data_IF_454045173861
#
_entry.id   IF_454045173861
#
_cell.length_a   1.000
_cell.length_b   1.000
_cell.length_c   1.000
_cell.angle_alpha   90.00
_cell.angle_beta   90.00
_cell.angle_gamma   90.00
#
_symmetry.space_group_name_H-M   'P 1'
#
loop_
_entity.id
_entity.type
_entity.pdbx_description
1 polymer ?
#
# COMPACT_ATOMS: atom_id res chain seq x y z
N UNK A 1 -7.90 2.22 -10.18
CA UNK A 1 -6.54 2.58 -10.00
C UNK A 1 -5.70 1.34 -10.82
N UNK A 2 -4.86 1.93 -11.33
CA UNK A 2 -3.57 1.05 -11.84
C UNK A 2 -2.91 0.22 -11.08
N UNK A 3 -2.68 -0.80 -10.49
CA UNK A 3 -1.94 -1.87 -9.31
C UNK A 3 -0.91 -2.59 -10.19
N UNK A 4 0.63 -2.53 -9.32
CA UNK A 4 1.91 -3.03 -10.10
C UNK A 4 2.70 -3.43 -9.02
N UNK A 5 3.80 -4.42 -9.47
CA UNK A 5 4.42 -4.57 -8.19
C UNK A 5 5.91 -4.84 -8.93
N UNK A 6 5.52 -5.12 -10.11
CA UNK A 6 7.25 -5.53 -10.98
C UNK A 6 7.83 -4.08 -11.32
N UNK A 7 9.11 -4.45 -11.34
CA UNK A 7 10.40 -3.39 -11.25
C UNK A 7 10.34 -3.14 -12.77
N UNK A 8 9.94 -4.42 -13.62
CA UNK A 8 10.16 -4.53 -15.16
C UNK A 8 9.88 -3.08 -15.93
N UNK A 9 9.69 -2.60 -17.44
CA UNK A 9 10.19 -1.34 -17.92
C UNK A 9 8.29 -1.17 -18.49
N UNK A 10 7.89 -3.01 -18.72
CA UNK A 10 6.50 -2.73 -19.65
C UNK A 10 5.41 -2.21 -18.45
N UNK A 11 5.57 -2.64 -17.05
CA UNK A 11 4.69 -2.93 -16.01
C UNK A 11 4.53 -0.88 -15.63
N UNK A 12 5.99 -0.32 -15.41
CA UNK A 12 6.25 0.85 -15.30
C UNK A 12 5.66 1.76 -16.49
N UNK A 13 6.27 1.58 -17.94
CA UNK A 13 5.78 2.29 -18.73
C UNK A 13 4.63 2.72 -19.05
N UNK A 14 3.36 1.37 -18.84
CA UNK A 14 2.43 1.17 -18.38
C UNK A 14 1.83 2.42 -17.50
N UNK A 15 2.37 2.08 -16.21
CA UNK A 15 1.96 2.80 -15.08
C UNK A 15 1.95 4.38 -15.69
N UNK A 16 3.03 4.70 -16.35
CA UNK A 16 3.21 6.09 -16.72
C UNK A 16 2.19 6.78 -17.62
N UNK A 17 1.54 5.67 -18.70
CA UNK A 17 0.53 6.30 -19.46
C UNK A 17 -0.65 6.32 -18.53
N UNK A 18 -0.92 5.53 -17.97
CA UNK A 18 -2.18 5.16 -16.86
C UNK A 18 -2.24 6.51 -16.50
N UNK A 19 -1.48 7.00 -15.71
CA UNK A 19 -1.45 8.10 -15.10
C UNK A 19 -1.57 9.30 -15.59
N UNK A 20 -1.07 8.98 -17.00
CA UNK A 20 -1.40 10.38 -17.68
C UNK A 20 -2.52 10.78 -18.02
N UNK A 21 -3.39 9.56 -18.01
CA UNK A 21 -4.84 9.23 -18.64
C UNK A 21 -5.30 10.02 -17.28
N UNK A 22 -5.08 10.25 -16.23
CA UNK A 22 -5.89 10.44 -14.81
C UNK A 22 -5.99 9.29 -14.12
N UNK A 23 -5.70 8.59 -14.39
CA UNK A 23 -5.87 6.97 -13.24
C UNK A 23 -5.02 7.19 -12.31
N UNK A 24 -5.21 6.64 -10.88
CA UNK A 24 -4.57 6.80 -9.86
C UNK A 24 -3.66 5.38 -10.12
N UNK A 25 -2.34 5.79 -9.66
CA UNK A 25 -1.46 4.27 -10.30
C UNK A 25 -0.82 4.07 -8.38
N UNK A 26 -0.80 2.78 -8.19
CA UNK A 26 -0.57 2.24 -7.17
C UNK A 26 0.65 1.26 -7.46
N UNK A 27 2.04 1.39 -6.46
CA UNK A 27 2.59 0.60 -6.78
C UNK A 27 3.18 -0.08 -5.48
N UNK A 28 3.35 -1.53 -5.74
CA UNK A 28 3.67 -2.04 -4.08
C UNK A 28 5.09 -2.86 -4.69
N UNK A 29 5.91 -2.81 -3.32
CA UNK A 29 7.10 -3.43 -3.30
C UNK A 29 7.04 -4.94 -1.96
N UNK A 30 7.28 -5.62 -2.30
CA UNK A 30 7.01 -7.02 -2.09
C UNK A 30 8.44 -7.41 -1.46
N UNK A 31 9.39 -6.95 -2.03
CA UNK A 31 10.66 -6.96 -1.27
C UNK A 31 11.99 -6.29 -1.98
N UNK A 32 12.76 -5.55 -1.33
CA UNK A 32 13.12 -4.61 -2.49
C UNK A 32 15.17 -5.00 -2.50
N UNK A 33 15.59 -5.48 -3.46
CA UNK A 33 17.04 -5.78 -2.98
C UNK A 33 18.18 -4.41 -3.56
N UNK A 34 18.80 -4.29 -2.43
CA UNK A 34 19.88 -2.82 -2.61
C UNK A 34 20.17 -2.72 -3.87
N UNK A 35 20.88 -3.92 -4.49
CA UNK A 35 21.97 -3.93 -6.14
C UNK A 35 20.54 -3.19 -6.78
N UNK A 36 19.39 -3.55 -6.84
CA UNK A 36 18.61 -3.21 -7.95
C UNK A 36 17.54 -1.93 -7.54
N UNK A 37 17.73 -1.16 -6.80
CA UNK A 37 17.60 0.36 -5.94
C UNK A 37 17.05 1.15 -7.16
N UNK A 38 17.98 1.42 -8.22
CA UNK A 38 17.30 2.32 -9.41
C UNK A 38 16.16 1.54 -10.18
N UNK A 39 15.74 0.54 -9.86
CA UNK A 39 14.91 -0.05 -10.97
C UNK A 39 13.90 0.62 -10.04
N UNK A 40 13.89 0.18 -8.12
CA UNK A 40 12.55 0.15 -7.81
C UNK A 40 12.56 1.55 -7.41
N UNK A 41 13.31 2.83 -7.58
CA UNK A 41 13.08 4.14 -7.74
C UNK A 41 12.26 4.92 -8.72
N UNK A 42 12.90 4.45 -9.70
CA UNK A 42 11.92 4.46 -11.18
C UNK A 42 10.37 4.30 -11.13
N UNK A 43 9.79 3.09 -10.68
CA UNK A 43 8.27 2.53 -10.28
C UNK A 43 7.64 3.44 -9.05
N UNK A 44 8.74 4.17 -8.27
CA UNK A 44 8.12 4.71 -7.48
C UNK A 44 7.94 6.16 -7.84
N UNK A 45 9.03 6.87 -8.52
CA UNK A 45 8.82 7.64 -9.50
C UNK A 45 7.80 8.30 -10.00
N UNK A 46 7.58 7.01 -10.80
CA UNK A 46 5.79 7.61 -11.82
C UNK A 46 4.76 6.73 -11.62
N UNK A 47 4.69 6.14 -9.88
CA UNK A 47 3.38 5.87 -9.40
C UNK A 47 3.08 7.18 -8.36
N UNK A 48 2.00 7.03 -8.12
CA UNK A 48 1.06 8.05 -7.18
C UNK A 48 1.15 7.46 -5.59
N UNK A 49 1.04 6.23 -5.61
CA UNK A 49 1.12 5.84 -3.99
C UNK A 49 1.96 4.42 -4.09
N UNK A 50 2.82 4.58 -2.88
CA UNK A 50 4.37 3.27 -2.80
C UNK A 50 3.97 3.06 -2.00
N UNK A 51 3.49 1.11 -1.85
CA UNK A 51 3.65 0.76 -0.51
C UNK A 51 4.65 -0.06 -0.05
N UNK A 52 4.95 -0.79 0.89
CA UNK A 52 5.88 -1.53 1.76
C UNK A 52 5.39 -1.99 3.16
N UNK A 53 6.33 -2.99 2.97
CA UNK A 53 6.34 -3.17 4.71
C UNK A 53 7.47 -3.05 5.40
N UNK A 54 7.79 -2.80 6.30
CA UNK A 54 8.80 -2.36 7.27
C UNK A 54 9.97 -3.84 7.07
N UNK A 55 9.58 -5.15 7.05
CA UNK A 55 10.28 -6.30 6.50
C UNK A 55 10.83 -5.93 4.82
N UNK A 56 9.98 -5.44 4.23
CA UNK A 56 10.20 -5.80 2.78
C UNK A 56 11.77 -4.15 2.64
N UNK A 57 11.28 -3.39 3.26
CA UNK A 57 12.45 -2.05 3.11
C UNK A 57 12.95 -1.22 4.26
N UNK A 58 13.72 -1.74 4.96
CA UNK A 58 14.79 -1.38 6.30
C UNK A 58 15.33 0.09 6.05
N UNK A 59 16.07 0.86 4.92
CA UNK A 59 16.25 2.03 4.56
C UNK A 59 15.27 2.70 3.69
N UNK A 60 14.72 3.88 4.50
CA UNK A 60 13.97 4.77 4.14
C UNK A 60 14.23 6.33 3.64
N UNK A 61 15.95 6.31 3.40
CA UNK A 61 16.00 7.76 2.90
C UNK A 61 15.95 7.75 1.61
N UNK A 62 14.94 7.13 0.91
CA UNK A 62 14.72 7.57 -0.35
C UNK A 62 12.75 8.21 -0.30
N UNK A 63 12.49 8.20 0.83
CA UNK A 63 11.11 9.30 0.77
C UNK A 63 11.59 10.32 0.73
N UNK A 64 12.16 10.93 1.01
CA UNK A 64 12.88 12.20 0.91
C UNK A 64 12.44 12.84 -0.58
N UNK A 65 12.71 11.79 -1.44
CA UNK A 65 12.94 11.69 -3.18
C UNK A 65 11.09 11.67 -3.58
N UNK A 66 10.28 11.33 -2.62
CA UNK A 66 8.98 10.95 -2.88
C UNK A 66 7.85 11.94 -2.30
N UNK A 67 8.41 13.47 -2.14
CA UNK A 67 7.79 14.18 -1.46
C UNK A 67 6.32 14.36 -2.20
N UNK A 68 6.39 14.33 -3.49
CA UNK A 68 4.74 14.46 -4.09
C UNK A 68 4.03 13.23 -4.17
N UNK A 69 3.97 12.41 -3.43
CA UNK A 69 3.49 10.78 -3.59
C UNK A 69 2.68 10.63 -1.98
N UNK A 70 1.68 9.62 -2.32
CA UNK A 70 1.58 8.83 -0.69
C UNK A 70 2.43 7.79 -0.95
N UNK A 71 3.24 7.92 0.54
CA UNK A 71 3.97 6.45 0.80
C UNK A 71 3.20 5.30 2.19
N UNK A 72 2.83 4.07 1.84
CA UNK A 72 2.45 3.53 3.12
C UNK A 72 3.48 2.96 3.32
N UNK A 73 3.91 2.95 4.70
CA UNK A 73 4.25 1.24 5.21
C UNK A 73 3.51 0.73 6.38
N UNK A 74 3.49 -0.58 5.94
CA UNK A 74 2.81 -1.86 7.39
C UNK A 74 3.73 -1.91 8.05
N UNK A 75 3.88 -2.31 9.30
CA UNK A 75 4.73 -2.48 10.08
C UNK A 75 3.76 -3.79 11.12
N UNK A 76 2.98 -4.38 10.68
CA UNK A 76 2.58 -6.12 10.55
C UNK A 76 1.60 -5.47 12.18
N UNK A 77 2.29 -5.95 13.23
CA UNK A 77 1.57 -5.81 14.54
C UNK A 77 1.44 -4.48 15.36
N UNK A 78 2.40 -3.98 15.08
CA UNK A 78 2.68 -2.05 14.95
C UNK A 78 1.15 -1.50 14.56
N UNK A 79 0.79 -1.83 13.42
CA UNK A 79 0.01 -1.29 12.41
C UNK A 79 0.14 -0.25 11.11
N UNK A 80 0.31 1.03 10.21
CA UNK A 80 0.59 1.19 9.62
C UNK A 80 1.06 2.52 10.24
N UNK A 81 1.64 2.98 9.06
CA UNK A 81 2.07 4.65 8.92
C UNK A 81 2.15 4.83 7.04
N UNK A 82 2.05 6.29 7.05
CA UNK A 82 1.74 7.00 5.78
C UNK A 82 2.37 8.21 5.71
N UNK A 83 2.67 8.74 4.75
CA UNK A 83 3.48 10.44 4.08
C UNK A 83 2.81 10.42 3.46
N UNK A 84 1.64 11.59 3.79
CA UNK A 84 1.14 12.28 2.31
C UNK A 84 2.21 13.38 1.81
N UNK A 85 2.07 13.84 0.77
CA UNK A 85 3.07 14.71 -0.03
C UNK A 85 4.41 15.56 1.09
N UNK A 86 4.99 14.50 1.39
CA UNK A 86 6.13 15.13 2.72
C UNK A 86 5.73 15.74 3.51
N UNK A 87 4.31 16.04 4.25
CA UNK A 87 3.64 15.73 5.22
C UNK A 87 4.16 15.35 6.66
N UNK A 88 5.31 14.72 6.78
CA UNK A 88 5.49 13.99 7.76
C UNK A 88 4.63 12.77 7.82
N UNK A 89 5.43 11.32 8.95
CA UNK A 89 4.77 10.32 9.16
C UNK A 89 3.44 10.66 10.12
N UNK A 90 2.47 9.90 9.65
CA UNK A 90 1.06 9.73 10.24
C UNK A 90 1.25 8.10 11.02
N UNK A 91 0.99 8.10 12.04
CA UNK A 91 1.19 6.69 12.39
C UNK A 91 -0.49 6.13 12.69
N UNK A 92 -0.86 5.24 12.53
CA UNK A 92 -2.22 4.55 12.94
C UNK A 92 -2.15 3.38 13.85
N UNK A 93 -2.91 3.50 14.67
CA UNK A 93 -2.56 2.25 15.73
C UNK A 93 -3.05 0.90 14.52
N UNK A 94 -2.60 -0.49 15.01
CA UNK A 94 -3.19 -1.72 14.40
C UNK A 94 -4.29 -2.09 14.79
N UNK A 95 -5.10 -2.99 14.59
CA UNK A 95 -6.54 -3.23 14.74
C UNK A 95 -5.96 -4.55 15.61
N UNK A 96 -6.64 -4.58 16.84
CA UNK A 96 -6.14 -5.51 17.49
C UNK A 96 -7.09 -6.95 17.25
N UNK A 97 -6.09 -8.59 17.33
CA UNK A 97 -6.93 -9.57 16.91
C UNK A 97 -6.31 -10.31 18.15
N UNK A 98 -7.15 -11.07 19.00
CA UNK A 98 -6.26 -11.80 19.77
C UNK A 98 -6.11 -13.21 19.07
N UNK A 99 -6.76 -13.75 17.91
CA UNK A 99 -6.91 -15.23 17.20
C UNK A 99 -5.97 -15.21 15.77
N UNK A 100 -4.51 -14.34 15.89
CA UNK A 100 -4.10 -14.24 14.66
C UNK A 100 -3.58 -16.02 14.55
N UNK A 101 -3.77 -16.40 13.51
CA UNK A 101 -3.37 -18.24 13.04
C UNK A 101 -2.62 -18.02 11.89
N UNK A 102 -2.48 -17.29 10.84
CA UNK A 102 -1.64 -16.67 9.89
C UNK A 102 -1.70 -15.56 9.17
N UNK A 103 -0.65 -14.71 9.00
CA UNK A 103 -0.09 -13.35 8.54
C UNK A 103 0.34 -13.41 7.16
N UNK A 104 -0.15 -14.55 6.44
CA UNK A 104 0.13 -14.59 4.82
C UNK A 104 -1.07 -13.73 4.15
N UNK A 105 -1.10 -13.31 3.12
CA UNK A 105 -1.58 -12.31 2.61
C UNK A 105 -2.39 -10.99 3.02
N UNK A 106 -1.79 -10.52 4.21
CA UNK A 106 -2.65 -9.35 5.29
C UNK A 106 -2.11 -7.86 4.33
N UNK A 107 -0.41 -8.25 3.53
CA UNK A 107 -0.44 -7.19 2.67
C UNK A 107 -1.45 -7.05 1.88
N UNK A 108 -1.47 -8.06 1.20
CA UNK A 108 -2.56 -7.80 -0.44
C UNK A 108 -3.65 -7.69 0.45
N UNK A 109 -4.46 -7.87 1.72
CA UNK A 109 -6.07 -7.60 1.96
C UNK A 109 -5.81 -5.96 2.30
N UNK A 110 -4.78 -5.57 3.04
CA UNK A 110 -4.61 -4.15 3.16
C UNK A 110 -4.90 -3.55 1.53
N UNK A 111 -4.50 -3.54 0.95
CA UNK A 111 -3.70 -3.15 -0.36
C UNK A 111 -5.27 -3.24 -1.04
N UNK A 112 -6.24 -4.48 -1.16
CA UNK A 112 -7.00 -4.79 -2.29
C UNK A 112 -8.14 -3.87 -1.06
N UNK A 113 -8.47 -3.82 0.08
CA UNK A 113 -8.98 -2.81 0.81
C UNK A 113 -8.94 -1.40 0.76
N UNK A 114 -7.57 -1.11 0.88
CA UNK A 114 -7.48 0.63 1.11
C UNK A 114 -7.88 1.12 -0.70
N UNK A 115 -7.42 0.30 -1.94
CA UNK A 115 -8.20 0.70 -3.20
C UNK A 115 -9.85 0.35 -2.92
N UNK A 116 -9.99 -0.35 -2.48
CA UNK A 116 -12.03 -0.41 -2.46
C UNK A 116 -12.75 0.83 -1.86
N UNK A 117 -11.71 1.11 -0.81
CA UNK A 117 -12.41 2.06 0.18
C UNK A 117 -11.98 3.19 -0.15
N UNK A 118 -11.18 4.01 -1.05
CA UNK A 118 -10.98 5.15 -2.00
C UNK A 118 -11.95 4.76 -2.39
N UNK A 119 -12.13 3.82 -3.34
CA UNK A 119 -13.12 3.95 -4.51
C UNK A 119 -14.78 4.27 -3.79
N UNK A 120 -15.17 3.46 -3.16
CA UNK A 120 -15.79 3.86 -1.88
C UNK A 120 -16.67 5.39 -1.66
N UNK A 121 -15.13 6.23 -1.36
CA UNK A 121 -15.05 7.05 -1.26
C UNK A 121 -15.38 8.42 -2.08
N UNK A 122 -15.10 8.20 -3.15
CA UNK A 122 -15.02 8.44 -4.81
C UNK A 122 -13.57 9.24 -4.82
N UNK A 123 -12.61 8.76 -3.73
CA UNK A 123 -11.04 9.33 -4.17
C UNK A 123 -10.32 8.78 -4.72
N UNK A 124 -10.39 8.74 -6.36
CA UNK A 124 -10.04 8.13 -7.48
C UNK A 124 -8.95 8.54 -7.97
N UNK A 125 -8.77 10.40 -7.78
CA UNK A 125 -7.75 11.00 -8.24
C UNK A 125 -6.37 11.09 -6.97
N UNK A 126 -5.41 11.21 -7.52
CA UNK A 126 -4.07 11.64 -6.62
C UNK A 126 -4.45 13.11 -5.51
N UNK A 127 -5.27 14.14 -6.46
CA UNK A 127 -6.08 15.34 -5.75
C UNK A 127 -6.64 14.67 -4.60
N UNK A 128 -7.69 14.20 -4.64
CA UNK A 128 -8.59 13.67 -3.68
C UNK A 128 -7.96 13.31 -2.27
N UNK A 129 -7.12 12.52 -2.44
CA UNK A 129 -6.22 12.15 -0.82
C UNK A 129 -5.88 13.55 0.17
N UNK A 130 -6.58 13.20 0.76
CA UNK A 130 -6.28 13.86 1.95
C UNK A 130 -5.88 13.02 3.02
N UNK A 131 -4.84 14.08 4.12
CA UNK A 131 -4.68 12.68 5.56
C UNK A 131 -5.69 11.83 5.67
N UNK A 132 -6.96 12.75 6.76
CA UNK A 132 -8.03 12.51 6.71
C UNK A 132 -8.49 11.39 6.17
N UNK A 133 -8.73 11.35 4.44
CA UNK A 133 -9.46 9.88 3.76
C UNK A 133 -8.38 9.11 3.78
N UNK A 134 -6.93 9.21 3.76
CA UNK A 134 -6.24 8.51 4.09
C UNK A 134 -6.09 7.19 4.88
N UNK A 135 -6.09 8.50 6.16
CA UNK A 135 -6.20 7.23 7.80
C UNK A 135 -7.23 6.55 7.80
N UNK A 136 -8.88 7.39 7.49
CA UNK A 136 -10.10 6.55 7.58
C UNK A 136 -9.55 4.82 6.36
N UNK A 137 -9.00 5.20 4.91
CA UNK A 137 -9.34 3.91 4.35
C UNK A 137 -7.97 3.08 4.92
N UNK A 138 -7.21 3.45 5.46
CA UNK A 138 -6.19 2.57 5.88
C UNK A 138 -6.49 1.55 7.07
N UNK A 139 -7.53 2.51 8.10
CA UNK A 139 -8.07 1.95 9.19
C UNK A 139 -9.19 0.73 8.95
N UNK A 140 -9.96 1.16 7.63
CA UNK A 140 -10.86 0.03 7.28
C UNK A 140 -9.88 -0.88 6.24
N UNK A 141 -8.98 -1.05 5.80
CA UNK A 141 -8.31 -1.77 5.09
C UNK A 141 -7.48 -2.66 6.57
N UNK A 142 -7.00 -2.49 7.92
CA UNK A 142 -6.01 -3.20 8.26
C UNK A 142 -7.59 -4.05 9.31
N UNK A 143 -8.68 -3.22 9.29
CA UNK A 143 -9.56 -4.25 9.77
C UNK A 143 -10.19 -5.65 8.87
N UNK A 144 -9.99 -5.77 7.51
CA UNK A 144 -9.38 -6.42 6.68
C UNK A 144 -8.50 -7.36 6.38
N UNK A 145 -7.48 -7.01 6.68
CA UNK A 145 -6.21 -8.26 6.56
C UNK A 145 -5.99 -8.43 8.51
N UNK A 146 -6.58 -7.90 9.24
CA UNK A 146 -6.78 -8.51 11.08
C UNK A 146 -7.58 -9.51 11.11
N UNK A 147 -8.92 -9.39 10.08
CA UNK A 147 -9.56 -10.20 9.88
C UNK A 147 -8.70 -11.67 9.02
N UNK A 148 -8.50 -11.27 7.67
CA UNK A 148 -7.77 -12.71 7.25
C UNK A 148 -6.65 -13.32 8.04
N UNK A 149 -6.20 -12.55 9.16
CA UNK A 149 -5.09 -12.97 9.68
C UNK A 149 -6.00 -14.28 10.78
N UNK A 150 -7.08 -14.43 10.75
CA UNK A 150 -7.52 -15.16 11.91
C UNK A 150 -8.10 -16.74 11.30
N UNK A 151 -7.12 -16.62 9.64
CA UNK A 151 -7.59 -17.88 9.49
C UNK A 151 -6.21 -18.08 8.06
N UNK A 152 -6.43 -19.80 7.77
CA UNK A 152 -4.99 -19.72 7.14
C UNK A 152 -4.96 -19.33 5.54
N UNK A 153 -3.72 -18.76 5.39
CA UNK A 153 -3.57 -18.77 3.96
C UNK A 153 -4.52 -17.03 3.31
N UNK A 154 -3.95 -17.01 2.29
CA UNK A 154 -4.84 -15.63 1.70
C UNK A 154 -5.93 -15.05 1.45
N UNK A 155 -6.43 -16.41 1.18
CA UNK A 155 -8.20 -16.18 1.28
C UNK A 155 -8.69 -17.09 2.37
N UNK A 156 -8.18 -16.94 2.96
CA UNK A 156 -9.28 -17.55 4.59
C UNK A 156 -10.08 -16.95 4.89
N UNK A 157 -10.13 -15.79 4.93
CA UNK A 157 -11.63 -15.37 5.05
C UNK A 157 -12.57 -15.53 4.02
N UNK A 158 -12.57 -15.47 3.03
CA UNK A 158 -13.39 -15.98 2.10
C UNK A 158 -13.78 -17.39 2.69
N UNK A 159 -13.08 -18.31 2.26
CA UNK A 159 -13.41 -19.68 2.82
C UNK A 159 -13.94 -20.19 3.83
N UNK A 160 -13.67 -19.12 4.75
CA UNK A 160 -14.86 -19.57 6.09
C UNK A 160 -15.98 -19.02 5.81
N UNK A 161 -16.11 -18.16 5.24
CA UNK A 161 -17.79 -17.80 4.34
C UNK A 161 -18.36 -18.47 3.45
N UNK A 162 -17.99 -19.25 3.07
CA UNK A 162 -18.94 -20.23 2.08
C UNK A 162 -19.17 -21.19 2.76
#
# INVERSE_FOLDING_TARGET
VYFFESTTAAWRDLGKWMRSQGVLVYYEIQRMYQKEFPKYLKCMKESDIVKFSDEAVEDLSFVDELKEKLVIQTLGAKGVRFNLRGGGWVTLPPVQNDNVVDTEGCGDWTTASFINALGKRGAVKFSDLTSEIVSECLMEAQEYASRNASYFGTKGIITANM
#
